data_IF_486141862581
#
_entry.id   IF_486141862581
#
_cell.length_a   1.000
_cell.length_b   1.000
_cell.length_c   1.000
_cell.angle_alpha   90.00
_cell.angle_beta   90.00
_cell.angle_gamma   90.00
#
_symmetry.space_group_name_H-M   'P 1'
#
loop_
_entity.id
_entity.type
_entity.pdbx_description
1 polymer ?
#
# COMPACT_ATOMS: atom_id res chain seq x y z
N UNK A 1 -12.18 5.67 -0.94
CA UNK A 1 -10.96 5.55 -1.84
C UNK A 1 -10.75 3.86 -1.71
N UNK A 2 -10.71 3.61 -0.66
CA UNK A 2 -10.07 2.21 -0.22
C UNK A 2 -10.94 0.78 -0.91
N UNK A 3 -12.12 1.46 -0.57
CA UNK A 3 -13.25 0.42 -1.18
C UNK A 3 -13.05 0.36 -2.57
N UNK A 4 -12.65 1.43 -3.01
CA UNK A 4 -12.66 1.94 -4.93
C UNK A 4 -11.78 0.74 -5.49
N UNK A 5 -10.39 1.20 -4.28
CA UNK A 5 -9.27 0.35 -4.98
C UNK A 5 -9.36 -1.57 -4.45
N UNK A 6 -10.22 -1.79 -3.88
CA UNK A 6 -10.77 -3.04 -3.37
C UNK A 6 -11.45 -3.54 -4.77
N UNK A 7 -12.66 -2.38 -5.34
CA UNK A 7 -13.41 -2.81 -6.20
C UNK A 7 -13.02 -3.62 -7.53
N UNK A 8 -11.82 -2.18 -7.78
CA UNK A 8 -11.17 -1.93 -9.01
C UNK A 8 -9.87 -3.36 -9.44
N UNK A 9 -9.77 -4.37 -7.97
CA UNK A 9 -8.76 -4.67 -8.23
C UNK A 9 -9.70 -6.38 -8.59
N UNK A 10 -10.89 -7.03 -7.80
CA UNK A 10 -11.80 -7.60 -8.05
C UNK A 10 -12.05 -7.39 -9.63
N UNK A 11 -12.56 -6.17 -10.32
CA UNK A 11 -12.98 -6.29 -11.78
C UNK A 11 -12.17 -6.71 -12.75
N UNK A 12 -10.61 -6.20 -12.33
CA UNK A 12 -9.35 -6.23 -13.02
C UNK A 12 -8.80 -7.45 -13.21
N UNK A 13 -8.88 -8.21 -11.88
CA UNK A 13 -8.39 -9.64 -12.15
C UNK A 13 -6.77 -9.74 -12.25
N UNK A 14 -6.32 -11.15 -12.12
CA UNK A 14 -4.96 -11.18 -11.91
C UNK A 14 -3.81 -10.88 -12.69
N UNK A 15 -4.47 -10.98 -14.08
CA UNK A 15 -3.24 -10.53 -15.14
C UNK A 15 -3.18 -8.97 -15.01
N UNK A 16 -4.64 -8.21 -15.27
CA UNK A 16 -4.62 -6.87 -15.74
C UNK A 16 -3.81 -5.82 -14.56
N UNK A 17 -4.21 -6.40 -12.78
CA UNK A 17 -4.10 -5.53 -11.93
C UNK A 17 -2.16 -5.43 -11.52
N UNK A 18 -1.59 -6.39 -12.00
CA UNK A 18 -0.28 -6.34 -11.56
C UNK A 18 0.28 -5.47 -11.44
N UNK A 19 0.49 -4.38 -12.89
CA UNK A 19 1.22 -3.20 -13.29
C UNK A 19 1.07 -2.37 -12.29
N UNK A 20 -0.32 -2.37 -11.72
CA UNK A 20 -1.02 -1.55 -10.67
C UNK A 20 -0.46 -1.46 -9.25
N UNK A 21 -0.06 -3.20 -9.06
CA UNK A 21 0.26 -3.15 -7.54
C UNK A 21 0.57 -1.91 -6.70
N UNK A 22 1.73 -0.91 -7.11
CA UNK A 22 2.20 -0.44 -6.67
C UNK A 22 2.20 1.10 -6.51
N UNK A 23 0.93 1.24 -7.18
CA UNK A 23 -0.03 2.33 -6.95
C UNK A 23 -0.95 2.28 -5.91
N UNK A 24 -1.76 0.83 -6.16
CA UNK A 24 -2.53 0.41 -4.98
C UNK A 24 -2.50 0.34 -3.59
N UNK A 25 -0.84 -0.30 -3.69
CA UNK A 25 -0.48 -0.29 -2.47
C UNK A 25 0.68 0.78 -1.84
N UNK A 26 0.57 1.55 -2.37
CA UNK A 26 1.42 2.52 -1.68
C UNK A 26 0.56 3.50 -0.66
N UNK A 27 -0.99 3.81 -0.80
CA UNK A 27 -1.82 4.07 0.08
C UNK A 27 -2.35 3.31 1.01
N UNK A 28 -2.29 1.70 0.97
CA UNK A 28 -2.38 1.16 1.77
C UNK A 28 -1.57 0.82 2.94
N UNK A 29 -0.40 0.69 2.33
CA UNK A 29 1.07 0.45 3.07
C UNK A 29 0.79 1.63 4.13
N UNK A 30 0.93 2.84 3.51
CA UNK A 30 0.97 4.40 4.75
C UNK A 30 -0.19 4.39 5.43
N UNK A 31 -1.44 3.84 5.43
CA UNK A 31 -2.36 3.48 6.44
C UNK A 31 -2.02 2.35 6.90
N UNK A 32 -1.53 1.46 7.54
CA UNK A 32 -1.00 0.58 8.06
C UNK A 32 0.07 0.83 9.05
N UNK A 33 0.81 1.79 8.22
CA UNK A 33 2.10 2.00 8.88
C UNK A 33 2.26 3.90 9.41
N UNK A 34 0.77 4.33 9.68
CA UNK A 34 0.37 5.65 10.07
C UNK A 34 0.95 5.82 11.10
N UNK A 35 1.62 6.97 11.85
CA UNK A 35 2.00 7.33 12.97
C UNK A 35 0.83 8.53 13.65
N UNK A 36 -0.09 8.52 12.92
CA UNK A 36 -1.01 9.89 13.47
C UNK A 36 -1.68 8.62 14.68
N UNK A 37 -1.91 9.85 15.73
CA UNK A 37 -2.59 10.03 16.89
C UNK A 37 -3.80 9.25 16.86
N UNK A 38 -4.72 9.53 16.05
CA UNK A 38 -5.95 9.21 15.87
C UNK A 38 -5.98 8.54 14.62
N UNK A 39 -5.79 6.99 14.37
CA UNK A 39 -6.39 6.42 13.50
C UNK A 39 -7.57 5.77 13.96
N UNK A 40 -8.61 5.81 12.10
CA UNK A 40 -9.70 5.42 12.19
C UNK A 40 -9.30 3.32 11.89
N UNK A 41 -9.86 2.64 13.36
CA UNK A 41 -9.39 0.79 13.35
C UNK A 41 -10.38 0.85 12.01
N UNK A 42 -11.29 1.28 11.28
CA UNK A 42 -12.59 1.01 10.32
C UNK A 42 -11.41 0.39 9.15
N UNK A 43 -11.00 1.98 9.33
CA UNK A 43 -9.95 2.17 7.24
C UNK A 43 -8.86 1.63 7.65
N UNK A 44 -8.08 1.05 9.06
CA UNK A 44 -6.63 0.36 8.97
C UNK A 44 -6.88 -0.98 8.93
N UNK A 45 -8.40 -1.85 9.24
CA UNK A 45 -8.95 -3.00 9.26
C UNK A 45 -9.35 -3.28 7.40
N UNK A 46 -10.19 -2.15 6.93
CA UNK A 46 -10.49 -2.18 5.45
C UNK A 46 -9.17 -1.92 4.54
N UNK A 47 -7.73 -1.62 4.80
CA UNK A 47 -7.00 -1.58 4.09
C UNK A 47 -5.77 -2.64 4.18
N UNK A 48 -6.21 -3.88 5.50
CA UNK A 48 -5.68 -4.93 6.06
C UNK A 48 -6.17 -6.18 4.78
N UNK A 49 -7.40 -5.87 4.77
CA UNK A 49 -8.56 -6.88 3.99
C UNK A 49 -8.07 -6.74 2.56
N UNK A 50 -7.87 -5.09 2.13
CA UNK A 50 -7.57 -5.29 0.52
C UNK A 50 -6.13 -5.90 0.32
N UNK A 51 -4.99 -5.52 1.00
CA UNK A 51 -4.16 -6.15 0.87
C UNK A 51 -3.88 -7.53 0.54
N UNK A 52 -4.43 -8.20 2.13
CA UNK A 52 -5.14 -9.63 1.72
C UNK A 52 -5.71 -9.99 0.59
N UNK A 53 -6.09 -9.58 0.07
CA UNK A 53 -7.08 -9.61 -1.41
C UNK A 53 -6.73 -9.63 -2.34
N UNK A 54 -5.44 -8.56 -2.21
CA UNK A 54 -4.38 -8.35 -3.55
C UNK A 54 -3.51 -8.79 -3.49
N UNK A 55 -3.41 -10.14 -2.13
CA UNK A 55 -2.14 -11.05 -2.10
C UNK A 55 -2.47 -12.24 -2.48
N UNK A 56 -3.91 -12.49 -2.53
CA UNK A 56 -4.52 -14.16 -3.33
C UNK A 56 -4.75 -13.58 -4.36
N UNK A 57 -4.85 -12.55 -5.02
CA UNK A 57 -5.57 -12.45 -6.17
C UNK A 57 -4.25 -12.73 -7.33
N UNK A 58 -2.96 -11.83 -6.88
CA UNK A 58 -1.67 -11.77 -7.94
C UNK A 58 -0.86 -12.79 -7.33
N UNK A 59 -0.96 -13.60 -6.15
CA UNK A 59 -0.03 -14.91 -5.86
C UNK A 59 0.74 -14.35 -5.16
N UNK A 60 1.54 -14.58 -3.91
CA UNK A 60 2.90 -14.43 -2.59
C UNK A 60 3.68 -13.96 -3.48
N UNK A 61 4.20 -14.39 -4.62
CA UNK A 61 6.10 -13.65 -5.16
C UNK A 61 5.41 -12.08 -5.87
N UNK A 62 4.66 -11.72 -6.97
CA UNK A 62 4.27 -10.89 -7.31
C UNK A 62 4.36 -9.92 -6.46
N UNK A 63 2.72 -10.65 -5.20
CA UNK A 63 2.36 -9.00 -4.22
C UNK A 63 4.27 -8.99 -3.33
N UNK A 64 4.81 -9.86 -3.33
CA UNK A 64 5.81 -9.40 -2.44
C UNK A 64 7.16 -8.73 -2.67
N UNK A 65 7.13 -8.95 -4.16
CA UNK A 65 7.96 -7.65 -5.20
C UNK A 65 7.38 -6.79 -5.42
N UNK A 66 6.11 -6.61 -5.24
CA UNK A 66 5.70 -5.56 -5.28
C UNK A 66 5.42 -4.49 -3.93
N UNK A 67 5.28 -5.25 -2.77
CA UNK A 67 5.13 -4.60 -1.43
C UNK A 67 6.60 -4.09 -0.95
N UNK A 68 7.57 -4.81 -1.20
CA UNK A 68 9.01 -4.17 -0.64
C UNK A 68 9.69 -3.30 -1.44
N UNK A 69 9.17 -3.08 -2.73
CA UNK A 69 9.84 -2.09 -3.89
C UNK A 69 8.74 -0.58 -3.78
N UNK A 70 7.32 -0.82 -2.54
CA UNK A 70 6.48 0.38 -2.37
C UNK A 70 7.35 0.95 -0.76
N UNK A 71 7.32 -0.34 0.37
CA UNK A 71 8.03 -0.26 1.45
C UNK A 71 9.59 0.38 1.25
N UNK A 72 10.50 -0.16 0.45
CA UNK A 72 11.54 0.65 -0.05
C UNK A 72 11.61 2.31 -0.35
N UNK A 73 10.40 2.34 -1.23
CA UNK A 73 10.23 3.83 -1.74
C UNK A 73 9.81 4.89 -0.68
N UNK A 74 8.82 4.08 -0.09
CA UNK A 74 8.30 4.60 1.82
C UNK A 74 9.36 5.09 2.34
N UNK A 75 10.18 4.02 2.95
CA UNK A 75 11.40 4.44 3.73
C UNK A 75 12.58 5.62 3.41
N UNK A 76 12.82 6.01 1.84
CA UNK A 76 13.88 6.19 1.09
C UNK A 76 13.01 7.86 1.47
N UNK A 77 11.59 8.10 0.63
CA UNK A 77 10.94 9.39 0.96
C UNK A 77 10.79 9.57 2.47
N UNK A 78 10.86 9.17 3.14
CA UNK A 78 10.98 9.49 4.89
C UNK A 78 12.05 10.01 4.89
N UNK A 79 13.17 9.08 4.67
CA UNK A 79 14.44 9.57 4.94
C UNK A 79 14.69 11.05 4.54
N UNK A 80 14.67 11.11 3.15
CA UNK A 80 14.64 12.35 2.28
C UNK A 80 14.22 13.27 3.69
N UNK A 81 12.92 13.39 3.51
CA UNK A 81 12.18 14.24 4.69
C UNK A 81 12.35 14.54 6.10
N UNK A 82 13.49 13.62 6.20
CA UNK A 82 14.09 13.69 7.63
C UNK A 82 15.14 14.98 7.52
N UNK A 83 16.09 14.85 6.89
CA UNK A 83 16.80 15.37 6.03
C UNK A 83 16.76 16.38 5.87
N UNK A 84 15.54 16.51 4.72
CA UNK A 84 15.41 18.51 4.76
C UNK A 84 15.16 19.11 5.85
N UNK A 85 14.62 18.59 6.86
CA UNK A 85 13.88 19.18 7.99
C UNK A 85 14.93 19.65 8.67
N UNK A 86 15.94 18.90 9.00
CA UNK A 86 17.29 19.00 9.65
C UNK A 86 18.04 20.41 9.36
N UNK A 87 17.61 20.45 8.17
CA UNK A 87 18.59 21.69 7.11
C UNK A 87 17.83 23.09 7.43
N UNK A 88 16.47 22.86 7.59
CA UNK A 88 15.66 24.43 8.06
C UNK A 88 15.86 24.45 9.52
#
# INVERSE_FOLDING_TARGET
IFKFLGAISVNLGKDRIKPYLPTILTPLYRELNSTYAEQDPTLKNLSQEIIELLKKLVGLEAFSLAFSSVQKQAHQKRAIRKKQRALQ
#
